data_IF_767478989962
#
_entry.id   IF_767478989962
#
_cell.length_a   1.000
_cell.length_b   1.000
_cell.length_c   1.000
_cell.angle_alpha   90.00
_cell.angle_beta   90.00
_cell.angle_gamma   90.00
#
_symmetry.space_group_name_H-M   'P 1'
#
loop_
_entity.id
_entity.type
_entity.pdbx_description
1 polymer ?
#
# COMPACT_ATOMS: atom_id res chain seq x y z
N UNK A 1 -9.48 7.07 -2.15
CA UNK A 1 -10.22 5.84 -1.54
C UNK A 1 -8.14 6.19 -0.58
N UNK A 2 -7.53 7.12 -1.00
CA UNK A 2 -6.43 7.28 -0.69
C UNK A 2 -6.68 7.49 0.94
N UNK A 3 -6.66 8.05 1.52
CA UNK A 3 -7.55 8.43 3.15
C UNK A 3 -7.65 7.55 3.84
N UNK A 4 -8.05 6.59 3.52
CA UNK A 4 -8.38 5.18 4.16
C UNK A 4 -7.65 4.33 4.75
N UNK A 5 -6.39 4.37 3.66
CA UNK A 5 -5.17 3.42 3.86
C UNK A 5 -4.06 4.20 4.41
N UNK A 6 -4.15 5.13 4.04
CA UNK A 6 -3.38 6.11 5.20
C UNK A 6 -4.02 6.25 6.61
N UNK A 7 -4.86 6.21 6.65
CA UNK A 7 -5.90 6.60 8.50
C UNK A 7 -5.36 4.66 9.10
N UNK A 8 -5.15 3.56 8.38
CA UNK A 8 -4.96 2.68 8.84
C UNK A 8 -3.41 2.55 9.28
N UNK A 9 -2.71 3.25 7.86
CA UNK A 9 -1.04 3.27 8.65
C UNK A 9 -0.88 4.27 9.64
N UNK A 10 -1.55 5.24 10.11
CA UNK A 10 -1.57 5.89 11.28
C UNK A 10 -2.13 5.45 12.37
N UNK A 11 -3.21 4.73 12.67
CA UNK A 11 -3.27 3.97 13.51
C UNK A 11 -2.53 2.78 14.00
N UNK A 12 -2.33 1.96 12.84
CA UNK A 12 -1.53 0.56 13.12
C UNK A 12 0.31 0.91 13.22
N UNK A 13 0.68 2.32 13.09
CA UNK A 13 2.10 2.90 12.90
C UNK A 13 2.87 1.59 12.00
N UNK A 14 2.13 1.47 10.85
CA UNK A 14 3.14 0.28 9.95
C UNK A 14 3.12 1.35 8.71
N UNK A 15 3.98 1.23 8.01
CA UNK A 15 4.16 1.78 6.47
C UNK A 15 3.19 0.49 5.57
N UNK A 16 3.37 1.23 4.65
CA UNK A 16 2.36 0.78 3.20
C UNK A 16 3.24 0.66 1.91
N UNK A 17 3.41 -0.62 1.81
CA UNK A 17 3.68 -0.58 0.69
C UNK A 17 3.02 -0.28 -0.64
N UNK A 18 2.66 0.31 -1.79
CA UNK A 18 2.44 0.76 -3.12
C UNK A 18 3.81 0.77 -4.17
N UNK A 19 3.23 0.28 -5.12
CA UNK A 19 4.20 0.25 -6.38
C UNK A 19 4.26 1.16 -6.52
N UNK A 20 5.57 1.12 -7.56
CA UNK A 20 6.36 2.34 -8.01
C UNK A 20 5.65 4.13 -8.75
N UNK A 21 5.13 3.04 -9.21
CA UNK A 21 3.70 3.83 -10.21
C UNK A 21 3.33 4.77 -9.34
N UNK A 22 2.98 3.93 -8.64
CA UNK A 22 1.13 4.50 -7.04
C UNK A 22 1.79 5.51 -6.80
N UNK A 23 3.50 5.41 -5.89
CA UNK A 23 3.89 6.20 -5.10
C UNK A 23 4.05 7.72 -6.06
N UNK A 24 4.34 7.61 -7.30
CA UNK A 24 5.00 8.73 -8.33
C UNK A 24 3.73 9.86 -8.25
N UNK A 25 1.96 8.64 -8.43
CA UNK A 25 0.93 9.63 -8.35
C UNK A 25 0.29 10.08 -6.66
N UNK A 26 1.37 9.63 -5.94
CA UNK A 26 0.95 9.81 -4.13
C UNK A 26 1.46 10.88 -4.14
N UNK A 27 2.60 11.19 -4.66
CA UNK A 27 4.20 12.29 -4.25
C UNK A 27 3.12 13.64 -5.48
N UNK A 28 2.54 13.81 -6.50
CA UNK A 28 1.60 14.68 -7.16
C UNK A 28 0.54 15.11 -6.37
N UNK A 29 0.05 14.21 -5.41
CA UNK A 29 -0.86 14.87 -4.54
C UNK A 29 -0.95 15.36 -3.14
N UNK A 30 0.14 16.23 -2.98
CA UNK A 30 0.58 17.11 -2.23
C UNK A 30 0.16 16.57 -0.80
N UNK A 31 0.48 15.34 -0.58
CA UNK A 31 0.03 14.95 1.01
C UNK A 31 0.79 15.72 1.94
N UNK A 32 0.92 15.99 3.15
CA UNK A 32 1.37 16.49 4.35
C UNK A 32 2.63 16.04 4.33
N UNK A 33 4.24 15.83 4.61
CA UNK A 33 5.55 15.10 4.62
C UNK A 33 5.16 14.18 5.63
N UNK A 34 4.22 14.49 6.86
CA UNK A 34 4.02 13.58 7.89
C UNK A 34 2.96 12.32 7.08
N UNK A 35 2.55 12.59 6.15
CA UNK A 35 1.87 11.21 5.61
C UNK A 35 2.92 10.29 4.49
N UNK A 36 3.85 10.93 3.82
CA UNK A 36 4.95 10.67 3.12
C UNK A 36 5.47 9.28 3.91
N UNK A 37 5.67 9.81 4.68
CA UNK A 37 6.63 8.66 5.78
C UNK A 37 5.92 7.35 6.00
N UNK A 38 4.65 7.22 5.93
CA UNK A 38 3.74 5.92 5.98
C UNK A 38 3.69 5.29 4.43
N UNK A 39 4.26 5.77 3.04
CA UNK A 39 4.51 5.29 1.79
C UNK A 39 5.83 4.37 1.93
N UNK A 40 5.86 3.09 0.95
CA UNK A 40 7.29 2.63 0.86
C UNK A 40 7.30 2.02 -0.38
N UNK A 41 8.16 1.94 -1.18
CA UNK A 41 8.41 0.72 -2.41
C UNK A 41 9.05 -0.23 -1.80
N UNK A 42 9.29 -0.38 -0.99
CA UNK A 42 10.35 -1.47 -0.02
C UNK A 42 9.11 -2.37 0.61
N UNK A 43 8.75 -3.84 -0.15
CA UNK A 43 7.69 -4.76 -0.07
C UNK A 43 8.59 -5.34 1.86
N UNK A 44 9.19 -5.54 1.85
CA UNK A 44 9.85 -6.37 3.35
C UNK A 44 9.73 -5.52 4.34
N UNK A 45 9.68 -4.03 3.66
CA UNK A 45 9.56 -3.03 5.38
C UNK A 45 7.98 -2.96 5.69
N UNK A 46 6.91 -3.50 4.86
CA UNK A 46 5.24 -2.74 5.59
C UNK A 46 4.60 -4.09 5.40
N UNK A 47 3.86 -4.12 6.39
CA UNK A 47 2.51 -4.87 6.63
C UNK A 47 1.41 -4.78 5.98
N UNK A 48 1.16 -3.56 5.06
CA UNK A 48 0.02 -3.37 4.37
C UNK A 48 0.74 -3.40 3.06
N UNK A 49 -0.19 -3.86 1.78
CA UNK A 49 0.08 -3.57 0.21
C UNK A 49 -1.30 -3.11 -0.58
N UNK A 50 -1.06 -2.48 -1.08
CA UNK A 50 -2.18 -1.78 -1.52
C UNK A 50 -1.86 -2.22 -3.04
N UNK A 51 -2.67 -3.36 -3.54
CA UNK A 51 -2.53 -3.82 -5.01
C UNK A 51 -3.67 -3.23 -5.71
N UNK A 52 -3.48 -3.39 -7.02
CA UNK A 52 -4.61 -2.69 -7.94
C UNK A 52 -5.81 -3.83 -7.82
N UNK A 53 -7.07 -2.93 -7.68
CA UNK A 53 -8.27 -4.10 -7.41
C UNK A 53 -8.53 -5.36 -8.38
N UNK A 54 -8.27 -5.34 -9.66
CA UNK A 54 -7.94 -6.44 -10.33
C UNK A 54 -7.14 -7.91 -10.10
N UNK A 55 -6.35 -7.22 -9.22
CA UNK A 55 -5.71 -8.61 -8.98
C UNK A 55 -6.22 -9.47 -8.14
N UNK A 56 -6.94 -8.57 -7.25
CA UNK A 56 -8.10 -9.26 -5.86
C UNK A 56 -9.67 -9.43 -6.75
N UNK A 57 -9.19 -9.64 -7.90
CA UNK A 57 -10.77 -10.24 -8.77
C UNK A 57 -11.20 -11.62 -8.66
N UNK A 58 -10.63 -12.48 -7.85
CA UNK A 58 -10.63 -13.91 -7.78
C UNK A 58 -9.86 -14.70 -6.46
N UNK A 59 -11.05 -15.49 -5.70
CA UNK A 59 -9.83 -15.82 -4.61
C UNK A 59 -9.15 -16.87 -5.21
N UNK A 60 -8.97 -17.18 -6.34
CA UNK A 60 -7.66 -17.72 -6.50
C UNK A 60 -6.61 -16.71 -6.83
N UNK A 61 -6.50 -15.58 -7.11
CA UNK A 61 -5.64 -14.84 -7.23
C UNK A 61 -5.05 -13.75 -5.92
N UNK A 62 -6.48 -13.85 -4.93
CA UNK A 62 -5.73 -13.41 -3.61
C UNK A 62 -5.48 -14.42 -2.89
N UNK A 63 -5.51 -15.46 -3.39
CA UNK A 63 -4.89 -16.63 -2.60
C UNK A 63 -3.27 -16.83 -3.00
N UNK A 64 -3.21 -16.43 -4.77
CA UNK A 64 -1.50 -16.60 -5.42
C UNK A 64 -0.77 -15.64 -4.16
N UNK A 65 -1.51 -14.13 -4.26
CA UNK A 65 -0.84 -12.89 -3.58
C UNK A 65 -0.69 -13.41 -2.47
N UNK A 66 -1.01 -13.75 -1.32
CA UNK A 66 -1.28 -14.37 0.06
C UNK A 66 -0.16 -15.25 0.32
N UNK A 67 0.23 -16.48 -0.34
CA UNK A 67 1.64 -16.65 -0.61
C UNK A 67 2.85 -16.43 -0.66
N UNK A 68 2.77 -15.17 -1.22
CA UNK A 68 3.91 -14.40 -1.73
C UNK A 68 4.70 -13.63 -0.64
N UNK A 69 3.54 -13.36 0.53
CA UNK A 69 3.65 -12.84 1.57
C UNK A 69 4.33 -14.02 2.91
N UNK A 70 4.05 -15.29 2.74
CA UNK A 70 4.38 -15.98 3.68
C UNK A 70 5.03 -16.20 4.13
#
# INVERSE_FOLDING_TARGET
>A
KEKLFLEVARILRKKIYVGAAKLQLLECLELPEEDRKWFTSNEQESHIHVVPMWMLASFKRMKYISNQYS
#
